data_IF_878159259328
#
_entry.id   IF_878159259328
#
_cell.length_a   1.000
_cell.length_b   1.000
_cell.length_c   1.000
_cell.angle_alpha   90.00
_cell.angle_beta   90.00
_cell.angle_gamma   90.00
#
_symmetry.space_group_name_H-M   'P 1'
#
loop_
_entity.id
_entity.type
_entity.pdbx_description
1 polymer ?
#
# COMPACT_ATOMS: atom_id res chain seq x y z
N UNK A 1 20.65 1.62 -10.56
CA UNK A 1 21.45 2.96 -10.08
C UNK A 1 22.86 2.63 -10.68
N UNK A 2 23.48 4.20 -10.98
CA UNK A 2 24.70 4.20 -11.69
C UNK A 2 25.21 5.47 -11.24
N UNK A 3 26.42 5.38 -11.03
CA UNK A 3 27.58 5.89 -10.59
C UNK A 3 28.23 7.42 -11.06
N UNK A 4 27.76 8.47 -10.84
CA UNK A 4 27.85 9.63 -11.16
C UNK A 4 29.55 9.85 -10.13
N UNK A 5 30.38 10.21 -11.08
CA UNK A 5 31.75 10.99 -10.70
C UNK A 5 31.83 12.45 -10.04
N UNK A 6 31.51 12.41 -8.97
CA UNK A 6 31.08 13.78 -7.89
C UNK A 6 31.81 13.28 -6.46
N UNK A 7 32.93 14.06 -5.84
CA UNK A 7 33.71 13.40 -4.45
C UNK A 7 32.88 13.03 -3.67
N UNK A 8 33.85 11.94 -3.55
CA UNK A 8 33.70 10.29 -2.06
C UNK A 8 32.44 11.05 -1.50
N UNK A 9 31.64 11.02 -1.13
CA UNK A 9 30.80 11.28 0.38
C UNK A 9 31.22 10.63 1.51
N UNK A 10 30.66 10.99 2.64
CA UNK A 10 31.24 10.74 3.98
C UNK A 10 30.31 9.56 4.19
N UNK A 11 31.21 8.02 4.34
CA UNK A 11 30.53 6.72 4.65
C UNK A 11 29.83 6.56 5.85
N UNK A 12 30.00 7.81 6.57
CA UNK A 12 29.90 7.31 8.57
C UNK A 12 28.48 7.44 8.96
N UNK A 13 27.49 7.54 8.01
CA UNK A 13 25.89 7.72 7.68
C UNK A 13 25.47 6.65 7.41
N UNK A 14 26.16 5.55 6.60
CA UNK A 14 25.60 3.97 6.01
C UNK A 14 25.68 3.18 6.97
N UNK A 15 24.80 2.48 7.33
CA UNK A 15 25.17 0.96 8.26
C UNK A 15 25.86 0.15 7.05
N UNK A 16 27.19 -0.38 7.42
CA UNK A 16 27.98 -1.27 6.98
C UNK A 16 27.34 -2.34 6.07
N UNK A 17 26.37 -2.78 6.88
CA UNK A 17 25.79 -4.06 5.30
C UNK A 17 25.19 -3.62 4.43
N UNK A 18 25.01 -2.26 4.37
CA UNK A 18 24.03 -1.35 3.08
C UNK A 18 24.88 -0.69 2.54
N UNK A 19 26.41 -0.42 2.95
CA UNK A 19 27.41 0.47 2.12
C UNK A 19 27.86 -1.52 1.19
N UNK A 20 28.27 -2.02 1.92
CA UNK A 20 28.67 -3.01 1.16
C UNK A 20 27.48 -4.23 0.05
N UNK A 21 26.48 -3.87 0.75
CA UNK A 21 25.35 -4.24 -0.85
C UNK A 21 25.61 -2.46 -1.92
N UNK A 22 25.89 -2.13 -1.76
CA UNK A 22 26.48 -0.81 -2.65
C UNK A 22 27.21 -0.48 -3.26
N UNK A 23 28.36 -1.72 -2.58
CA UNK A 23 29.89 -1.65 -3.33
C UNK A 23 30.17 -1.29 -4.66
N UNK A 24 29.55 -2.74 -6.07
CA UNK A 24 29.33 -3.07 -6.83
C UNK A 24 29.52 -1.05 -7.35
N UNK A 25 28.28 -0.60 -7.19
CA UNK A 25 27.46 0.40 -7.59
C UNK A 25 28.42 1.39 -7.43
N UNK A 26 29.64 1.83 -6.63
CA UNK A 26 30.57 2.90 -6.24
C UNK A 26 31.74 2.09 -6.93
N UNK A 27 32.00 1.08 -7.87
CA UNK A 27 32.99 0.62 -8.67
C UNK A 27 32.91 0.66 -10.50
N UNK A 28 31.44 1.16 -10.59
CA UNK A 28 30.99 2.03 -11.95
C UNK A 28 30.05 0.87 -12.25
N UNK A 29 29.13 -0.47 -11.59
CA UNK A 29 27.94 -1.38 -11.96
C UNK A 29 27.45 -0.90 -11.59
N UNK A 30 26.16 -1.22 -12.77
CA UNK A 30 24.90 -1.43 -12.28
C UNK A 30 24.07 -2.55 -11.52
N UNK A 31 23.22 -1.88 -10.55
CA UNK A 31 22.54 -2.55 -9.56
C UNK A 31 20.71 -2.76 -9.57
N UNK A 32 20.39 -3.44 -9.79
CA UNK A 32 18.99 -3.60 -9.58
C UNK A 32 18.19 -4.09 -8.16
N UNK A 33 17.33 -3.09 -7.60
CA UNK A 33 16.08 -3.66 -6.71
C UNK A 33 15.28 -4.44 -6.84
N UNK A 34 14.80 -5.31 -6.61
CA UNK A 34 13.61 -6.11 -6.72
C UNK A 34 12.47 -6.82 -5.55
N UNK A 35 11.79 -6.96 -5.46
CA UNK A 35 10.51 -7.09 -4.74
C UNK A 35 10.12 -8.55 -4.78
N UNK A 36 9.30 -9.29 -4.11
CA UNK A 36 9.04 -10.58 -4.54
C UNK A 36 7.28 -10.43 -5.28
N UNK A 37 6.98 -9.76 -5.07
CA UNK A 37 5.28 -8.86 -5.25
C UNK A 37 5.66 -7.18 -5.28
N UNK A 38 4.91 -6.70 -6.65
CA UNK A 38 4.70 -5.13 -6.54
C UNK A 38 6.09 -4.19 -6.23
N UNK A 39 5.86 -3.35 -6.33
CA UNK A 39 7.16 -2.30 -6.33
C UNK A 39 7.93 -2.08 -5.10
N UNK A 40 9.13 -2.29 -5.10
CA UNK A 40 10.27 -2.42 -4.18
C UNK A 40 10.39 -0.82 -3.13
N UNK A 41 10.49 -0.75 -2.13
CA UNK A 41 10.45 -0.35 -1.14
C UNK A 41 8.57 1.11 -1.18
N UNK A 42 8.11 0.61 -1.20
CA UNK A 42 6.59 0.63 -1.56
C UNK A 42 5.67 -0.79 -0.88
N UNK A 43 5.55 -0.21 0.73
CA UNK A 43 4.90 -1.47 1.63
C UNK A 43 6.03 -2.39 1.52
N UNK A 44 7.02 -2.32 1.53
CA UNK A 44 7.89 -3.73 1.43
C UNK A 44 9.42 -2.97 1.60
N UNK A 45 10.24 -3.94 1.69
CA UNK A 45 12.05 -3.42 1.85
C UNK A 45 12.55 -2.98 1.02
N UNK A 46 13.22 -2.13 1.36
CA UNK A 46 14.21 -1.38 0.05
C UNK A 46 14.30 0.18 0.61
N UNK A 47 13.71 0.72 0.79
CA UNK A 47 13.97 2.28 1.36
C UNK A 47 15.00 2.33 2.23
N UNK A 48 16.03 1.42 2.95
CA UNK A 48 17.26 2.06 3.69
C UNK A 48 18.29 1.78 2.40
N UNK A 49 18.14 1.17 1.70
CA UNK A 49 19.18 0.96 0.36
C UNK A 49 18.93 2.08 -0.63
N UNK A 50 17.74 2.27 -0.89
CA UNK A 50 17.45 3.64 -1.64
C UNK A 50 18.00 5.31 -0.95
N UNK A 51 17.33 4.93 0.26
CA UNK A 51 18.56 5.98 0.85
C UNK A 51 19.73 6.40 1.30
N UNK A 52 20.30 4.64 0.96
CA UNK A 52 21.96 5.00 1.09
C UNK A 52 22.64 4.80 -0.30
N UNK A 53 21.71 4.77 -1.54
CA UNK A 53 21.93 5.32 -2.37
C UNK A 53 22.36 6.58 -2.72
N UNK A 54 21.57 7.40 -2.17
CA UNK A 54 21.64 8.91 -2.19
C UNK A 54 22.93 9.20 -1.66
N UNK A 55 22.58 9.00 -0.52
CA UNK A 55 23.42 9.48 0.48
C UNK A 55 24.98 9.08 0.20
N UNK A 56 25.04 8.18 -0.31
CA UNK A 56 26.41 7.70 -1.20
C UNK A 56 26.62 8.50 -2.62
N UNK A 57 25.58 9.56 -2.71
CA UNK A 57 25.64 10.18 -4.42
C UNK A 57 25.49 8.96 -5.84
N UNK A 58 25.32 7.94 -5.61
CA UNK A 58 24.66 7.09 -6.94
C UNK A 58 23.05 7.56 -7.13
N UNK A 59 23.34 7.63 -8.64
CA UNK A 59 22.12 8.08 -9.13
C UNK A 59 20.77 6.47 -8.85
N UNK A 60 19.95 7.04 -8.95
CA UNK A 60 18.64 6.10 -8.47
C UNK A 60 17.72 6.21 -9.99
N UNK A 61 16.97 5.28 -10.13
CA UNK A 61 16.43 5.54 -11.44
C UNK A 61 15.41 4.13 -11.59
N UNK A 62 13.69 4.76 -10.87
CA UNK A 62 12.75 4.18 -10.48
C UNK A 62 12.09 3.94 -11.50
N UNK A 63 12.32 2.92 -11.93
CA UNK A 63 11.45 1.95 -13.05
C UNK A 63 9.70 1.70 -12.88
N UNK A 64 9.46 1.58 -13.86
CA UNK A 64 7.50 1.82 -14.05
C UNK A 64 7.81 0.09 -14.24
N UNK A 65 6.42 -0.17 -12.97
CA UNK A 65 5.65 -1.39 -12.42
C UNK A 65 4.11 -1.05 -12.05
N UNK A 66 3.57 -2.23 -11.84
CA UNK A 66 2.63 -2.83 -11.05
C UNK A 66 2.85 -1.84 -9.78
N UNK A 67 1.78 -1.06 -8.47
CA UNK A 67 1.87 -1.02 -7.54
C UNK A 67 -0.06 -0.81 -7.08
N UNK A 68 -0.39 -2.58 -6.41
CA UNK A 68 -1.11 -2.66 -5.98
C UNK A 68 -2.21 -1.59 -5.68
N UNK A 69 -1.30 -0.67 -4.67
CA UNK A 69 -2.33 0.65 -4.14
C UNK A 69 -2.68 1.68 -4.70
N UNK A 70 -1.84 1.99 -5.66
CA UNK A 70 -2.58 2.93 -6.80
C UNK A 70 -3.37 1.99 -7.99
N UNK A 71 -3.30 1.02 -8.44
CA UNK A 71 -4.28 0.39 -8.84
C UNK A 71 -5.91 0.56 -7.94
N UNK A 72 -5.68 -0.02 -6.44
CA UNK A 72 -7.07 0.04 -6.07
C UNK A 72 -7.53 1.49 -5.89
N UNK A 73 -6.86 2.30 -5.85
CA UNK A 73 -7.13 3.83 -5.52
C UNK A 73 -7.50 4.41 -7.23
N UNK A 74 -7.39 3.93 -7.90
CA UNK A 74 -7.99 4.03 -9.96
C UNK A 74 -8.85 3.31 -9.96
N UNK A 75 -9.20 2.29 -8.79
CA UNK A 75 -10.76 1.43 -9.29
C UNK A 75 -11.74 1.84 -8.47
N UNK A 76 -11.37 3.16 -7.14
CA UNK A 76 -11.83 2.49 -5.70
C UNK A 76 -12.87 4.31 -6.45
N UNK A 77 -12.73 4.97 -7.24
CA UNK A 77 -13.57 5.88 -7.54
C UNK A 77 -13.42 6.87 -6.62
N UNK A 78 -12.64 7.35 -5.67
CA UNK A 78 -12.41 7.95 -4.76
C UNK A 78 -11.58 9.09 -5.03
N UNK A 79 -10.44 9.85 -4.52
CA UNK A 79 -9.99 11.32 -4.61
C UNK A 79 -8.42 10.61 -4.83
N UNK A 80 -8.13 10.90 -6.42
CA UNK A 80 -6.59 10.64 -6.59
C UNK A 80 -5.53 11.66 -6.49
N UNK A 81 -6.39 12.61 -6.26
CA UNK A 81 -5.38 14.08 -6.05
C UNK A 81 -4.57 14.07 -4.85
N UNK A 82 -5.48 14.06 -3.70
CA UNK A 82 -5.44 13.64 -2.03
C UNK A 82 -5.60 12.61 -2.18
N UNK A 83 -4.42 11.58 -1.32
CA UNK A 83 -4.47 10.46 -0.61
C UNK A 83 -3.21 10.16 0.17
N UNK A 84 -3.70 8.96 1.25
CA UNK A 84 -2.61 8.95 1.90
C UNK A 84 -2.41 6.78 2.34
N UNK A 85 -1.81 6.72 2.27
CA UNK A 85 -0.93 5.00 2.66
C UNK A 85 -0.70 5.03 4.12
N UNK A 86 -1.50 4.36 4.65
CA UNK A 86 -1.49 4.25 6.39
C UNK A 86 -0.58 3.13 6.89
N UNK A 87 -0.94 1.73 6.05
CA UNK A 87 -0.30 0.78 5.84
C UNK A 87 -1.16 -0.31 6.46
N UNK A 88 -1.01 -1.20 7.27
CA UNK A 88 -1.75 -1.90 8.37
C UNK A 88 -2.24 -1.29 9.16
N UNK A 89 -3.36 -1.88 9.38
CA UNK A 89 -4.31 -1.48 10.94
C UNK A 89 -4.08 -2.44 12.38
N UNK A 90 -4.69 -1.61 13.21
CA UNK A 90 -3.91 -2.73 14.51
C UNK A 90 -4.77 -3.99 14.19
N UNK A 91 -4.43 -5.09 14.92
CA UNK A 91 -5.14 -6.48 15.39
C UNK A 91 -6.19 -6.05 16.09
N UNK A 92 -5.79 -5.76 17.21
CA UNK A 92 -7.13 -5.62 18.10
C UNK A 92 -7.99 -5.09 17.74
N UNK A 93 -9.00 -5.57 18.13
CA UNK A 93 -10.51 -4.79 17.59
C UNK A 93 -10.85 -3.38 17.87
N UNK A 94 -10.22 -3.67 19.24
CA UNK A 94 -10.92 -1.60 19.64
C UNK A 94 -10.09 -0.85 19.51
N UNK A 95 -8.44 -1.52 19.18
CA UNK A 95 -7.63 -0.23 18.31
C UNK A 95 -7.93 -0.13 17.17
N UNK A 96 -8.21 -1.26 16.46
CA UNK A 96 -8.61 -0.95 14.53
C UNK A 96 -9.58 -0.05 14.61
N UNK A 97 -10.64 -0.42 15.08
CA UNK A 97 -12.11 0.38 15.29
C UNK A 97 -11.85 1.67 15.55
N UNK A 98 -11.08 2.44 16.71
CA UNK A 98 -10.50 3.40 16.66
C UNK A 98 -10.11 4.05 15.71
N UNK A 99 -9.03 3.64 15.11
CA UNK A 99 -8.35 3.93 13.99
C UNK A 99 -8.90 3.72 12.56
N UNK A 100 -10.05 2.78 12.85
CA UNK A 100 -10.87 3.32 11.39
C UNK A 100 -11.66 4.76 11.21
N UNK A 101 -12.07 5.08 12.70
CA UNK A 101 -13.10 6.58 12.49
C UNK A 101 -11.57 8.02 12.95
N UNK A 102 -10.43 7.70 13.24
CA UNK A 102 -9.97 8.90 12.91
C UNK A 102 -9.48 8.83 11.90
N UNK A 103 -9.55 7.77 11.15
CA UNK A 103 -8.87 8.05 9.66
C UNK A 103 -10.41 8.52 8.53
N UNK A 104 -11.40 7.77 9.00
CA UNK A 104 -12.55 8.09 8.50
C UNK A 104 -12.81 10.19 8.82
N UNK A 105 -12.64 10.60 9.95
CA UNK A 105 -12.68 11.54 10.18
C UNK A 105 -11.65 12.57 9.37
N UNK A 106 -10.46 11.70 8.98
CA UNK A 106 -9.31 12.35 8.43
C UNK A 106 -9.84 12.82 7.16
N UNK A 107 -10.05 11.85 6.33
CA UNK A 107 -11.25 11.88 4.77
C UNK A 107 -12.52 12.70 4.65
N UNK A 108 -13.50 12.87 5.82
CA UNK A 108 -14.31 13.96 5.48
C UNK A 108 -13.92 15.49 6.11
N UNK A 109 -12.76 15.60 6.77
CA UNK A 109 -12.60 16.73 7.16
C UNK A 109 -11.26 17.69 5.79
N UNK A 110 -10.53 16.49 5.47
CA UNK A 110 -9.37 16.85 4.26
C UNK A 110 -10.01 16.80 2.58
N UNK A 111 -11.03 16.26 2.88
CA UNK A 111 -11.07 15.34 1.32
C UNK A 111 -10.14 14.21 0.98
N UNK A 112 -9.10 13.57 2.18
CA UNK A 112 -7.95 12.87 1.31
C UNK A 112 -8.74 11.46 1.50
N UNK A 113 -8.88 10.65 0.65
CA UNK A 113 -8.49 9.41 0.27
C UNK A 113 -7.73 8.58 1.47
N UNK A 114 -8.34 7.60 2.33
CA UNK A 114 -7.11 6.67 3.45
C UNK A 114 -7.00 5.09 2.99
N UNK A 115 -5.60 5.19 2.43
CA UNK A 115 -5.73 3.46 1.84
C UNK A 115 -4.95 2.51 2.77
N UNK A 116 -5.33 1.61 3.29
CA UNK A 116 -4.83 0.25 4.46
C UNK A 116 -4.78 -0.76 3.65
N UNK A 117 -3.67 -1.54 4.03
CA UNK A 117 -3.94 -2.94 3.09
C UNK A 117 -4.01 -4.11 4.36
N UNK A 118 -4.31 -5.02 3.91
CA UNK A 118 -4.60 -6.17 5.65
C UNK A 118 -3.99 -7.42 4.17
N UNK A 119 -3.55 -8.85 5.64
CA UNK A 119 -3.41 -9.58 4.72
C UNK A 119 -4.33 -10.57 4.88
N UNK A 120 -4.35 -11.74 4.17
CA UNK A 120 -5.61 -12.90 3.80
C UNK A 120 -6.61 -13.33 4.72
N UNK A 121 -5.57 -13.96 5.46
CA UNK A 121 -6.30 -14.03 7.21
C UNK A 121 -6.99 -13.48 7.88
N UNK A 122 -6.67 -12.24 7.93
CA UNK A 122 -7.82 -11.05 8.71
C UNK A 122 -8.29 -10.27 7.96
N UNK A 123 -8.64 -10.40 6.42
CA UNK A 123 -9.36 -9.53 5.42
C UNK A 123 -10.48 -9.44 5.91
N UNK A 124 -11.61 -10.90 6.38
CA UNK A 124 -12.90 -10.99 6.52
C UNK A 124 -13.29 -9.77 8.24
N UNK A 125 -12.27 -10.14 9.18
CA UNK A 125 -12.19 -9.40 10.09
C UNK A 125 -12.27 -7.90 10.57
N UNK A 126 -11.30 -7.56 9.19
CA UNK A 126 -11.46 -6.31 8.68
C UNK A 126 -12.40 -5.15 8.00
N UNK A 127 -12.89 -6.13 7.26
CA UNK A 127 -14.02 -5.88 6.29
C UNK A 127 -15.04 -5.29 7.18
N UNK A 128 -15.50 -6.27 8.15
CA UNK A 128 -16.80 -6.85 9.23
C UNK A 128 -16.38 -5.46 10.42
N UNK A 129 -15.15 -5.06 10.26
CA UNK A 129 -14.68 -3.54 11.71
C UNK A 129 -14.80 -2.58 10.65
N UNK A 130 -14.66 -2.79 9.67
CA UNK A 130 -15.10 -1.42 8.50
C UNK A 130 -16.45 -1.23 8.59
N UNK A 131 -17.43 -2.27 8.07
CA UNK A 131 -18.99 -2.18 8.05
C UNK A 131 -19.36 -1.82 9.36
N UNK A 132 -18.84 -2.27 10.63
CA UNK A 132 -19.97 -1.73 11.72
C UNK A 132 -19.47 -0.31 11.90
N UNK A 133 -18.21 -0.23 12.03
CA UNK A 133 -17.29 1.09 12.58
C UNK A 133 -17.74 2.52 11.58
N UNK A 134 -17.68 2.30 10.27
CA UNK A 134 -17.71 3.37 9.53
C UNK A 134 -19.05 4.04 9.29
N UNK A 135 -19.30 5.31 9.06
CA UNK A 135 -20.13 6.35 9.09
C UNK A 135 -21.22 5.54 7.25
N UNK A 136 -22.53 5.35 7.67
CA UNK A 136 -23.54 4.95 6.67
C UNK A 136 -23.10 5.28 5.02
N UNK A 137 -22.28 6.95 5.07
CA UNK A 137 -22.24 7.86 4.05
C UNK A 137 -20.99 7.27 3.32
N UNK A 138 -19.97 7.58 4.24
CA UNK A 138 -18.40 6.81 3.99
C UNK A 138 -18.60 5.97 2.44
N UNK A 139 -17.65 5.78 2.08
CA UNK A 139 -17.34 5.24 0.72
C UNK A 139 -16.49 4.35 1.22
N UNK A 140 -16.58 2.91 1.04
CA UNK A 140 -15.45 1.97 1.24
C UNK A 140 -15.15 1.02 0.10
N UNK A 141 -14.15 1.25 -0.62
CA UNK A 141 -13.55 0.71 -1.80
C UNK A 141 -12.60 -0.71 -1.18
N UNK A 142 -12.82 -1.66 -1.67
CA UNK A 142 -12.01 -2.70 -1.69
C UNK A 142 -11.47 -3.55 -2.65
N UNK A 143 -10.21 -3.43 -3.05
CA UNK A 143 -9.63 -4.51 -4.31
C UNK A 143 -8.93 -5.68 -3.60
N UNK A 144 -9.14 -6.48 -4.44
CA UNK A 144 -8.81 -8.33 -4.43
C UNK A 144 -8.09 -8.52 -4.88
N UNK A 145 -6.91 -9.22 -4.95
CA UNK A 145 -6.06 -10.34 -5.79
C UNK A 145 -5.66 -9.31 -7.55
N UNK A 146 -5.28 -8.43 -6.78
CA UNK A 146 -5.02 -7.03 -8.08
C UNK A 146 -3.37 -7.52 -8.46
N UNK A 147 -3.41 -7.04 -9.96
CA UNK A 147 -2.49 -7.94 -10.77
C UNK A 147 -2.45 -9.05 -10.61
N UNK A 148 -3.05 -10.37 -10.04
CA UNK A 148 -3.34 -11.60 -10.16
C UNK A 148 -3.67 -12.00 -12.25
N UNK A 149 -3.01 -13.11 -12.57
CA UNK A 149 -3.02 -13.61 -14.25
C UNK A 149 -4.15 -13.59 -14.18
N UNK A 150 -5.06 -14.14 -13.12
CA UNK A 150 -6.74 -15.00 -13.27
C UNK A 150 -7.62 -13.83 -12.90
N UNK A 151 -8.03 -12.71 -14.06
CA UNK A 151 -9.09 -12.01 -13.99
C UNK A 151 -9.85 -12.18 -13.03
N UNK A 152 -10.56 -13.54 -13.08
CA UNK A 152 -11.63 -13.88 -12.52
C UNK A 152 -11.59 -14.33 -10.95
N UNK A 153 -10.32 -13.49 -10.43
CA UNK A 153 -9.60 -13.46 -9.00
C UNK A 153 -9.53 -12.05 -8.77
N UNK A 154 -9.98 -11.62 -9.31
CA UNK A 154 -9.54 -10.29 -9.19
C UNK A 154 -10.81 -8.89 -8.93
N UNK A 155 -11.23 -8.96 -8.21
CA UNK A 155 -12.52 -8.10 -7.71
C UNK A 155 -12.15 -6.97 -6.87
N UNK A 156 -13.00 -5.72 -7.58
CA UNK A 156 -13.39 -4.22 -6.96
C UNK A 156 -14.17 -4.20 -6.68
N UNK A 157 -14.74 -3.82 -4.85
CA UNK A 157 -16.19 -2.82 -4.92
C UNK A 157 -15.92 -1.87 -4.45
N UNK A 158 -17.01 -0.93 -4.49
CA UNK A 158 -16.84 0.37 -4.15
C UNK A 158 -18.14 0.73 -3.62
N UNK A 159 -18.74 1.43 -2.90
CA UNK A 159 -19.97 1.50 -2.52
C UNK A 159 -19.99 2.06 -0.93
N UNK A 160 -20.98 2.82 -0.96
CA UNK A 160 -21.01 3.77 0.70
C UNK A 160 -21.20 2.04 1.69
N UNK A 161 -20.83 2.73 2.86
CA UNK A 161 -20.96 1.84 3.90
C UNK A 161 -22.82 1.06 4.23
N UNK A 162 -23.68 2.61 3.80
CA UNK A 162 -24.88 1.68 4.15
C UNK A 162 -25.39 0.39 3.26
N UNK A 163 -24.75 0.24 1.92
CA UNK A 163 -25.04 -0.78 1.10
C UNK A 163 -24.49 -2.01 1.49
N UNK A 164 -23.18 -2.17 2.08
CA UNK A 164 -22.56 -2.97 2.32
C UNK A 164 -22.83 -3.60 3.70
N UNK A 165 -23.59 -2.96 4.04
CA UNK A 165 -24.51 -3.37 5.80
C UNK A 165 -26.43 -3.78 5.43
N UNK A 166 -26.92 -2.86 3.98
CA UNK A 166 -27.91 -3.80 3.33
C UNK A 166 -27.52 -4.70 2.34
N UNK A 167 -26.69 -5.35 1.73
CA UNK A 167 -26.74 -6.34 1.09
C UNK A 167 -25.14 -6.60 1.07
N UNK A 168 -25.26 -7.45 2.61
CA UNK A 168 -23.38 -8.00 2.71
C UNK A 168 -23.04 -9.17 1.72
N UNK A 169 -24.11 -9.80 1.41
CA UNK A 169 -23.83 -10.99 0.55
C UNK A 169 -23.61 -10.88 -0.90
N UNK A 170 -24.08 -9.67 -1.31
CA UNK A 170 -23.72 -9.48 -2.51
C UNK A 170 -22.74 -8.42 -2.60
N UNK A 171 -21.89 -7.87 -1.66
CA UNK A 171 -21.14 -6.88 -1.87
C UNK A 171 -19.32 -7.73 -1.51
N UNK A 172 -19.64 -8.55 -0.71
CA UNK A 172 -18.65 -9.38 -0.23
C UNK A 172 -18.67 -10.42 -1.26
N UNK A 173 -17.22 -10.66 -1.20
CA UNK A 173 -16.79 -12.05 -2.34
C UNK A 173 -16.45 -13.22 -1.45
N UNK A 174 -16.40 -13.73 -3.00
CA UNK A 174 -16.49 -15.78 -2.43
C UNK A 174 -15.21 -15.98 -1.46
N UNK A 175 -15.40 -16.72 -0.44
CA UNK A 175 -14.55 -17.51 0.24
C UNK A 175 -12.77 -16.89 0.17
N UNK A 176 -12.68 -17.83 -1.48
CA UNK A 176 -11.44 -17.91 -2.23
C UNK A 176 -10.81 -16.48 -2.84
N UNK A 177 -11.49 -15.41 -3.09
CA UNK A 177 -11.72 -14.05 -3.30
C UNK A 177 -11.09 -13.07 -2.02
N UNK A 178 -11.73 -14.05 -0.83
CA UNK A 178 -11.72 -13.13 0.90
C UNK A 178 -10.48 -13.59 1.17
N UNK A 179 -9.57 -14.63 0.70
CA UNK A 179 -8.15 -15.01 0.92
C UNK A 179 -7.59 -15.02 0.54
N UNK A 180 -7.57 -13.76 -0.30
CA UNK A 180 -6.55 -13.46 -1.19
C UNK A 180 -6.17 -11.26 -0.42
N UNK A 181 -4.77 -11.56 -0.92
CA UNK A 181 -4.72 -10.08 -0.53
C UNK A 181 -5.26 -9.13 -0.75
N UNK A 182 -5.54 -8.04 0.44
CA UNK A 182 -6.94 -6.64 -0.27
C UNK A 182 -5.95 -5.26 0.31
N UNK A 183 -6.48 -4.74 -0.78
CA UNK A 183 -6.24 -2.98 -0.41
C UNK A 183 -7.66 -2.54 -0.67
N UNK A 184 -7.68 -1.97 1.14
CA UNK A 184 -9.00 -1.19 1.36
C UNK A 184 -8.77 0.54 0.82
N UNK A 185 -9.49 1.10 1.01
CA UNK A 185 -9.65 2.59 0.18
C UNK A 185 -11.27 2.88 1.15
N UNK A 186 -10.88 3.96 1.94
CA UNK A 186 -12.02 4.88 2.42
C UNK A 186 -12.02 6.42 1.89
N UNK A 187 -13.09 6.89 1.95
CA UNK A 187 -13.53 8.44 1.99
C UNK A 187 -14.46 8.72 1.61
N UNK A 188 -14.95 10.06 0.95
CA UNK A 188 -16.18 10.90 0.86
C UNK A 188 -16.82 10.30 -0.41
#
# INVERSE_FOLDING_TARGET
VTAQRGGRPATDSVPAAVAALLEPCLQGHDMGLASEAGMPAIADPGSSIVRAAHDLGLTVIPLVGPVSLMLALAASGLNGQSFAFVGYLPQDAAQRATRLRELEKTAHLTGQSQIFIETPYRNAALLDSAIQHLQPHTRLAVSWGLTLEIQELSQNVSAPVAQWRKNPTALKPAAEIMALPAVYTIGC
#
